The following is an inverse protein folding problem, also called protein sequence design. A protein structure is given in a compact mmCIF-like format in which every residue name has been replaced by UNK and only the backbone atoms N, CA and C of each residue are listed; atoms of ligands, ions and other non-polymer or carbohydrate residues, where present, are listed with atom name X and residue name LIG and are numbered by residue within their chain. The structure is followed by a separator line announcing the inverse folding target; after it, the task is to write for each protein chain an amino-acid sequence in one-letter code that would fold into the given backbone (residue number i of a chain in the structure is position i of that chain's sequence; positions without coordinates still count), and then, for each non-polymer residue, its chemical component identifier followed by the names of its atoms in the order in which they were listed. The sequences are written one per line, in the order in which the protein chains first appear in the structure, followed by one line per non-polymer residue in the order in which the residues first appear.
data_IF_403085226026
#
_entry.id   IF_403085226026
#
_cell.length_a   1.000
_cell.length_b   1.000
_cell.length_c   1.000
_cell.angle_alpha   90.00
_cell.angle_beta   90.00
_cell.angle_gamma   90.00
#
_symmetry.space_group_name_H-M   'P 1'
#
loop_
_entity.id
_entity.type
_entity.pdbx_description
1 polymer ?
#
# COMPACT_ATOMS: atom_id res chain seq x y z
N UNK A 1 -21.60 -13.06 8.19
CA UNK A 1 -20.46 -12.59 7.93
C UNK A 1 -19.96 -11.40 8.67
N UNK A 2 -18.83 -11.46 9.20
CA UNK A 2 -17.83 -9.94 9.77
C UNK A 2 -17.20 -10.07 9.11
N UNK A 3 -16.92 -8.54 8.05
CA UNK A 3 -16.32 -8.72 7.13
C UNK A 3 -15.27 -7.31 8.10
N UNK A 4 -14.50 -7.90 8.70
CA UNK A 4 -13.43 -7.32 9.21
C UNK A 4 -11.83 -7.37 8.83
N UNK A 5 -12.64 -6.43 7.27
CA UNK A 5 -11.13 -5.77 6.36
C UNK A 5 -10.84 -4.66 6.88
N UNK A 6 -9.87 -4.19 7.11
CA UNK A 6 -9.30 -2.79 7.15
C UNK A 6 -9.07 -2.10 5.94
N UNK A 7 -9.94 -0.96 6.21
CA UNK A 7 -10.58 -0.07 5.07
C UNK A 7 -9.21 0.35 4.42
N UNK A 8 -8.11 0.79 5.26
CA UNK A 8 -6.73 1.32 4.78
C UNK A 8 -5.55 0.66 5.98
N UNK A 9 -4.26 0.88 5.33
CA UNK A 9 -3.07 0.54 6.27
C UNK A 9 -3.14 0.82 7.65
N UNK A 10 -2.75 -0.13 8.29
CA UNK A 10 -2.50 0.25 9.64
C UNK A 10 -1.22 0.86 10.37
N UNK A 11 -1.17 1.60 11.30
CA UNK A 11 -0.08 1.98 11.61
C UNK A 11 1.86 1.95 11.42
N UNK A 12 1.89 0.55 11.50
CA UNK A 12 3.06 -0.10 11.33
C UNK A 12 3.06 -0.69 9.50
N UNK A 13 2.05 -0.96 9.15
CA UNK A 13 2.15 -0.44 7.53
C UNK A 13 2.48 0.66 7.11
N UNK A 14 2.12 1.69 7.45
CA UNK A 14 2.02 2.71 7.14
C UNK A 14 3.49 3.35 7.37
N UNK A 15 4.04 3.11 8.80
CA UNK A 15 5.45 3.43 8.90
C UNK A 15 6.27 2.52 8.14
N UNK A 16 6.49 1.46 7.43
CA UNK A 16 6.73 0.44 6.38
C UNK A 16 6.60 1.61 5.11
N UNK A 17 6.02 1.83 4.64
CA UNK A 17 5.77 2.69 3.60
C UNK A 17 6.86 3.91 3.42
N UNK A 18 6.62 4.74 4.45
CA UNK A 18 7.15 6.17 5.37
C UNK A 18 8.66 5.80 4.99
N UNK A 19 8.98 4.41 5.54
CA UNK A 19 10.30 4.65 5.70
C UNK A 19 11.49 4.15 4.46
N UNK A 20 10.34 3.55 3.10
CA UNK A 20 10.69 3.15 1.80
C UNK A 20 10.64 5.15 1.10
N UNK A 21 10.48 5.96 1.75
CA UNK A 21 10.41 6.92 1.37
C UNK A 21 9.64 7.80 0.43
N UNK A 22 8.37 7.12 0.58
CA UNK A 22 6.78 7.37 0.20
C UNK A 22 6.32 8.28 0.85
N UNK A 23 5.97 9.36 0.10
CA UNK A 23 5.85 10.76 0.53
C UNK A 23 4.35 10.78 1.13
N UNK A 24 4.03 11.56 2.19
CA UNK A 24 2.77 11.15 2.91
C UNK A 24 1.47 11.92 2.22
N UNK A 25 1.74 12.87 1.40
CA UNK A 25 0.88 13.28 0.39
C UNK A 25 -0.15 12.49 -0.29
N UNK A 26 1.21 11.39 -0.32
CA UNK A 26 0.36 10.46 -1.71
C UNK A 26 -1.04 9.51 -0.42
N UNK A 27 -1.55 9.80 0.79
CA UNK A 27 -2.01 8.87 1.67
C UNK A 27 -3.78 9.37 1.12
N UNK A 28 -4.60 8.94 1.52
CA UNK A 28 -5.76 8.93 1.06
C UNK A 28 -7.01 9.00 2.40
N UNK A 29 -6.35 8.58 3.33
CA UNK A 29 -7.08 8.23 4.60
C UNK A 29 -5.42 8.72 5.72
N UNK A 30 -6.28 8.61 6.91
CA UNK A 30 -5.23 9.28 8.35
C UNK A 30 -6.04 7.44 9.30
N UNK A 31 -5.32 7.76 10.03
CA UNK A 31 -5.55 6.65 11.72
C UNK A 31 -5.03 7.63 12.58
N UNK A 32 -6.34 8.29 13.30
CA UNK A 32 -6.16 8.69 14.61
C UNK A 32 -6.47 8.08 15.91
N UNK A 33 -5.10 8.22 16.58
CA UNK A 33 -5.73 7.79 17.75
C UNK A 33 -5.96 8.44 18.79
N UNK A 34 -6.96 8.16 19.42
CA UNK A 34 -7.59 9.19 20.82
C UNK A 34 -6.46 8.90 22.24
N UNK A 35 -6.81 10.22 23.15
CA UNK A 35 -5.97 9.93 23.79
C UNK A 35 -6.08 8.76 24.74
N UNK A 36 -7.56 8.04 24.68
CA UNK A 36 -7.64 6.95 25.45
C UNK A 36 -7.19 5.65 25.06
N UNK A 37 -6.74 5.90 23.68
CA UNK A 37 -6.42 4.35 22.50
C UNK A 37 -6.56 4.07 21.86
N UNK A 38 -8.25 4.76 21.55
CA UNK A 38 -8.88 4.25 20.57
C UNK A 38 -8.47 5.09 18.95
N UNK A 39 -9.01 3.76 17.92
CA UNK A 39 -8.59 4.26 16.72
C UNK A 39 -9.64 4.22 15.86
N UNK A 40 -9.51 5.39 14.73
CA UNK A 40 -10.29 6.20 13.88
C UNK A 40 -10.03 6.04 12.98
N UNK A 41 -10.46 5.91 11.38
CA UNK A 41 -10.30 5.38 10.46
C UNK A 41 -10.91 6.98 9.81
N UNK A 42 -10.45 7.72 9.44
CA UNK A 42 -10.52 9.48 8.57
C UNK A 42 -10.29 9.12 7.26
N UNK A 43 -11.30 9.71 6.07
CA UNK A 43 -10.81 9.46 4.61
C UNK A 43 -10.03 11.32 4.82
N UNK A 44 -9.81 11.32 4.24
CA UNK A 44 -8.83 12.56 3.84
C UNK A 44 -9.60 13.59 3.37
N UNK A 45 -11.02 13.66 2.85
CA UNK A 45 -11.53 14.37 2.81
C UNK A 45 -12.39 15.10 3.67
N UNK A 46 -12.89 14.16 4.95
CA UNK A 46 -13.07 14.82 6.02
C UNK A 46 -12.29 15.97 6.54
N UNK A 47 -11.08 16.34 6.54
CA UNK A 47 -10.25 17.07 7.00
C UNK A 47 -10.09 18.19 6.04
N UNK A 48 -10.48 19.41 6.25
CA UNK A 48 -9.92 20.38 6.08
C UNK A 48 -9.54 20.22 7.74
N UNK A 49 -7.58 19.83 7.97
CA UNK A 49 -6.99 19.85 9.40
C UNK A 49 -7.92 20.20 10.55
N UNK A 50 -8.04 21.41 10.05
CA UNK A 50 -8.72 22.46 11.08
C UNK A 50 -10.39 21.82 11.75
N UNK A 51 -10.99 21.23 10.93
CA UNK A 51 -12.27 21.03 11.36
C UNK A 51 -12.50 19.52 12.69
N UNK A 52 -11.34 19.18 12.29
CA UNK A 52 -11.13 17.30 13.16
C UNK A 52 -10.85 18.15 13.88
N UNK A 53 -9.44 19.03 13.73
CA UNK A 53 -9.04 19.27 15.55
C UNK A 53 -10.12 20.14 16.27
N UNK A 54 -11.17 20.96 15.78
CA UNK A 54 -12.01 21.09 16.38
C UNK A 54 -13.19 20.21 16.74
N UNK A 55 -13.34 19.41 16.22
CA UNK A 55 -14.24 18.54 16.70
C UNK A 55 -13.83 17.10 18.00
N UNK A 56 -12.27 16.97 17.52
CA UNK A 56 -11.63 15.74 18.54
C UNK A 56 -10.92 16.64 19.55
N UNK A 57 -10.23 17.52 18.84
CA UNK A 57 -9.11 18.65 20.06
C UNK A 57 -7.96 18.08 19.62
N UNK A 58 -7.04 19.12 20.34
CA UNK A 58 -5.68 19.01 19.65
C UNK A 58 -4.62 18.43 20.01
N UNK A 59 -4.74 17.05 20.76
CA UNK A 59 -3.85 15.59 21.05
C UNK A 59 -3.85 14.90 20.86
N UNK A 60 -4.44 14.66 19.08
CA UNK A 60 -4.58 13.20 18.55
C UNK A 60 -3.48 13.34 17.81
N UNK A 61 -2.48 12.26 17.83
CA UNK A 61 -1.78 11.65 16.76
C UNK A 61 -2.72 11.31 15.45
N UNK A 62 -2.08 11.96 14.33
CA UNK A 62 -2.71 11.60 13.04
C UNK A 62 -1.21 11.09 12.30
N UNK A 63 -1.72 9.77 11.81
CA UNK A 63 -0.64 9.17 10.85
C UNK A 63 -1.03 8.78 9.03
N UNK A 64 -0.68 9.18 8.08
CA UNK A 64 -0.97 9.33 6.87
C UNK A 64 -1.65 7.73 7.00
N UNK A 65 -2.69 7.36 5.91
CA UNK A 65 -2.53 5.91 5.58
C UNK A 65 -3.26 5.87 4.51
N UNK A 66 -3.03 4.87 3.56
CA UNK A 66 -3.45 3.93 2.00
C UNK A 66 -4.79 3.60 2.10
N UNK A 67 -6.02 3.71 1.39
CA UNK A 67 -6.87 2.73 1.27
C UNK A 67 -6.32 1.79 0.47
N UNK A 68 -7.00 0.40 0.04
CA UNK A 68 -6.68 -0.24 -0.89
C UNK A 68 -6.41 0.21 -2.32
N UNK A 69 -7.61 0.95 -2.00
CA UNK A 69 -7.73 1.41 -3.83
C UNK A 69 -6.69 2.57 -3.81
N UNK A 70 -5.51 2.97 -3.21
CA UNK A 70 -5.21 3.92 -3.33
C UNK A 70 -3.68 3.58 -3.54
N UNK A 71 -2.92 2.17 -2.82
CA UNK A 71 -2.36 1.41 -2.85
C UNK A 71 -1.69 0.93 -4.33
N UNK A 72 -3.09 0.36 -4.53
CA UNK A 72 -3.36 -0.35 -5.85
C UNK A 72 -3.02 0.76 -7.11
N UNK A 73 -3.27 1.94 -7.13
CA UNK A 73 -3.23 3.06 -7.79
C UNK A 73 -2.00 3.82 -8.05
N UNK A 74 -1.41 3.48 -6.83
CA UNK A 74 0.17 3.99 -7.14
C UNK A 74 0.92 2.53 -7.90
N UNK A 75 0.77 2.09 -7.99
CA UNK A 75 1.61 0.63 -8.39
C UNK A 75 1.67 0.64 -9.72
N UNK A 76 2.31 0.51 -10.98
CA UNK A 76 2.70 0.78 -12.53
C UNK A 76 1.51 -0.62 -12.43
N UNK A 77 1.09 -0.06 -13.63
CA UNK A 77 0.36 -1.07 -14.18
C UNK A 77 0.46 -2.11 -15.62
N UNK A 78 1.55 -1.75 -15.76
CA UNK A 78 2.83 -2.65 -16.46
C UNK A 78 4.02 -2.18 -16.26
N UNK A 79 5.06 -3.17 -16.38
CA UNK A 79 6.45 -3.08 -16.07
C UNK A 79 7.34 -4.14 -17.13
N UNK A 80 8.55 -3.37 -17.44
CA UNK A 80 9.61 -4.36 -18.76
C UNK A 80 10.84 -4.54 -17.71
N UNK A 81 10.83 -5.77 -17.46
CA UNK A 81 11.77 -6.51 -16.60
C UNK A 81 12.79 -7.09 -17.70
N UNK A 82 13.93 -6.95 -18.09
CA UNK A 82 15.12 -7.54 -18.82
C UNK A 82 14.42 -7.74 -20.26
N UNK A 83 13.66 -6.58 -20.79
CA UNK A 83 12.54 -7.12 -22.03
C UNK A 83 11.74 -7.62 -22.00
N UNK A 84 11.09 -8.20 -21.05
CA UNK A 84 9.78 -8.63 -20.42
C UNK A 84 8.62 -7.83 -20.88
N UNK A 85 7.74 -7.67 -20.92
CA UNK A 85 6.36 -6.85 -20.27
C UNK A 85 5.61 -7.17 -19.89
N UNK A 86 5.18 -7.32 -18.05
CA UNK A 86 4.45 -7.64 -16.99
C UNK A 86 3.44 -6.89 -16.92
N UNK A 87 2.27 -7.12 -17.07
CA UNK A 87 0.98 -6.48 -16.54
C UNK A 87 0.66 -6.69 -14.90
N UNK A 88 0.25 -5.70 -13.86
CA UNK A 88 -0.45 -6.35 -12.86
C UNK A 88 -1.62 -7.16 -12.81
N UNK A 89 -1.89 -7.90 -12.14
CA UNK A 89 -2.98 -8.60 -11.85
C UNK A 89 -3.23 -8.70 -10.78
N UNK A 90 -3.82 -8.37 -10.32
CA UNK A 90 -4.91 -9.45 -9.21
C UNK A 90 -6.01 -10.53 -8.88
N UNK A 91 -5.19 -11.44 -8.30
CA UNK A 91 -6.03 -12.80 -8.55
C UNK A 91 -7.27 -12.36 -7.55
N UNK A 92 -8.44 -13.49 -7.64
CA UNK A 92 -9.70 -13.68 -6.72
C UNK A 92 -9.06 -13.85 -5.28
N UNK A 93 -7.77 -14.07 -5.07
CA UNK A 93 -7.56 -14.43 -3.46
C UNK A 93 -6.67 -12.88 -2.82
N UNK A 94 -6.95 -11.77 -4.12
CA UNK A 94 -6.12 -10.40 -3.75
C UNK A 94 -4.57 -10.60 -3.60
N UNK A 95 -4.25 -10.94 -4.52
CA UNK A 95 -2.72 -11.43 -4.70
C UNK A 95 -2.02 -10.45 -5.80
N UNK A 96 -1.41 -9.55 -5.35
CA UNK A 96 -0.81 -8.72 -6.76
C UNK A 96 0.19 -9.24 -7.00
N UNK A 97 0.13 -9.73 -8.40
CA UNK A 97 0.74 -10.31 -9.28
C UNK A 97 1.27 -9.21 -10.32
N UNK A 98 2.62 -9.67 -11.45
CA UNK A 98 2.85 -8.84 -12.47
C UNK A 98 2.79 -10.42 -13.46
N UNK A 99 2.00 -10.40 -14.60
CA UNK A 99 1.90 -11.94 -15.47
C UNK A 99 2.28 -11.13 -17.06
N UNK A 100 3.43 -11.54 -17.58
CA UNK A 100 3.28 -11.60 -19.17
C UNK A 100 2.93 -12.26 -19.62
N UNK A 101 1.68 -12.30 -20.79
CA UNK A 101 1.55 -12.57 -21.53
C UNK A 101 1.73 -13.42 -22.61
N UNK A 102 2.75 -12.85 -22.96
CA UNK A 102 3.59 -13.41 -23.92
C UNK A 102 4.77 -14.64 -23.43
N UNK A 103 4.95 -14.70 -22.03
CA UNK A 103 5.90 -16.07 -21.58
C UNK A 103 4.76 -16.68 -20.74
N UNK A 104 3.37 -16.16 -20.23
CA UNK A 104 2.38 -16.68 -19.82
C UNK A 104 3.80 -16.88 -18.08
N UNK A 105 4.62 -16.21 -17.64
CA UNK A 105 5.13 -16.34 -16.59
C UNK A 105 4.99 -15.02 -15.76
N UNK A 106 4.88 -15.47 -14.19
CA UNK A 106 4.16 -14.64 -13.24
C UNK A 106 5.83 -14.43 -12.53
N UNK A 107 5.50 -12.90 -11.72
CA UNK A 107 6.43 -12.36 -11.43
C UNK A 107 6.08 -11.64 -9.90
N UNK A 108 6.05 -12.72 -8.78
CA UNK A 108 5.61 -12.48 -7.29
C UNK A 108 6.47 -11.38 -7.18
N UNK A 109 6.46 -10.02 -7.04
CA UNK A 109 7.49 -8.76 -6.65
C UNK A 109 7.74 -9.37 -4.88
N UNK A 110 7.76 -10.19 -4.38
CA UNK A 110 8.35 -10.57 -2.76
C UNK A 110 10.36 -10.39 -2.49
N UNK A 111 10.46 -9.60 -2.19
CA UNK A 111 11.83 -9.36 -1.76
C UNK A 111 12.23 -10.43 -0.65
N UNK A 112 13.41 -11.50 -1.38
CA UNK A 112 14.23 -11.98 -1.24
C UNK A 112 14.63 -13.02 -1.82
N UNK A 113 13.61 -13.86 -3.06
CA UNK A 113 14.17 -15.07 -3.69
C UNK A 113 14.47 -14.76 -5.22
N UNK A 114 15.16 -14.94 -5.89
CA UNK A 114 15.35 -14.93 -7.36
C UNK A 114 14.34 -15.60 -8.42
N UNK A 115 12.98 -15.92 -7.95
CA UNK A 115 12.46 -16.85 -8.37
C UNK A 115 11.12 -16.48 -8.48
N UNK A 116 10.15 -16.68 -9.37
CA UNK A 116 9.15 -16.20 -9.65
C UNK A 116 8.11 -17.77 -8.94
N UNK A 117 8.45 -17.88 -7.37
CA UNK A 117 7.29 -19.13 -6.67
C UNK A 117 5.83 -17.94 -6.00
N UNK A 118 4.76 -18.85 -6.62
CA UNK A 118 3.84 -18.50 -5.55
C UNK A 118 3.92 -18.64 -4.25
N UNK A 119 4.48 -17.84 -3.65
CA UNK A 119 4.03 -17.84 -1.81
C UNK A 119 2.85 -17.74 -1.49
N UNK A 120 2.16 -18.72 -1.23
CA UNK A 120 1.19 -18.10 -0.24
C UNK A 120 1.57 -17.44 0.73
N UNK A 121 1.19 -15.98 0.50
CA UNK A 121 1.99 -15.08 1.40
C UNK A 121 0.97 -15.01 2.65
N UNK A 122 1.29 -15.53 4.38
CA UNK A 122 0.70 -15.43 5.05
C UNK A 122 0.89 -13.68 6.04
N UNK A 123 -0.15 -13.30 4.93
CA UNK A 123 -0.26 -11.92 5.66
C UNK A 123 -1.58 -11.05 5.10
N UNK A 124 -2.13 -10.00 5.36
CA UNK A 124 -3.13 -9.45 4.71
C UNK A 124 -2.74 -8.66 3.24
N UNK A 125 -3.62 -8.36 2.56
CA UNK A 125 -3.81 -7.60 1.46
C UNK A 125 -2.80 -6.81 1.08
N UNK A 126 -2.77 -5.95 2.21
CA UNK A 126 -1.88 -4.63 2.48
C UNK A 126 -0.55 -4.99 2.28
N UNK A 127 -0.24 -5.74 3.52
CA UNK A 127 1.10 -6.76 3.57
C UNK A 127 1.70 -6.77 2.11
N UNK A 128 1.07 -7.53 1.30
CA UNK A 128 1.63 -7.40 0.07
C UNK A 128 1.65 -7.17 -0.61
N UNK A 129 1.07 -5.46 -0.64
CA UNK A 129 0.84 -4.75 -1.74
C UNK A 129 2.02 -4.07 -1.62
N UNK A 130 2.56 -3.66 0.03
CA UNK A 130 3.82 -2.82 0.61
C UNK A 130 4.81 -3.61 0.09
N UNK A 131 4.88 -4.97 0.37
CA UNK A 131 5.79 -6.02 0.36
C UNK A 131 6.40 -5.97 -1.85
N UNK A 132 4.81 -5.58 -2.90
CA UNK A 132 5.57 -4.96 -4.08
C UNK A 132 6.27 -3.95 -4.22
N UNK A 133 5.74 -3.15 -3.41
CA UNK A 133 5.76 -1.38 -3.62
C UNK A 133 7.21 -1.49 -2.71
N UNK A 134 7.94 -2.27 -2.28
CA UNK A 134 8.97 -2.23 -1.18
C UNK A 134 10.17 -2.89 -2.82
N UNK A 135 9.61 -3.67 -3.94
CA UNK A 135 10.37 -4.22 -4.52
C UNK A 135 10.60 -3.54 -5.45
N UNK A 136 9.61 -2.82 -6.05
CA UNK A 136 9.07 -1.91 -7.41
C UNK A 136 10.19 -0.82 -6.74
N UNK A 137 10.20 -0.05 -5.20
CA UNK A 137 11.58 0.82 -5.36
C UNK A 137 13.00 0.40 -5.52
N UNK A 138 13.28 -0.72 -5.00
CA UNK A 138 14.67 -1.46 -4.77
C UNK A 138 15.05 -1.54 -6.56
N UNK A 139 14.46 -1.72 -7.61
CA UNK A 139 14.44 -1.85 -8.70
C UNK A 139 14.44 -0.96 -9.75
N UNK A 140 13.98 0.28 -9.39
CA UNK A 140 13.70 1.26 -9.49
C UNK A 140 12.34 1.51 -10.62
N UNK A 141 11.47 0.48 -10.62
CA UNK A 141 10.20 0.56 -11.61
C UNK A 141 9.10 1.00 -10.59
N UNK A 142 9.37 2.27 -9.42
CA UNK A 142 8.08 2.75 -8.76
C UNK A 142 8.39 4.08 -9.44
N UNK A 143 7.35 4.47 -9.57
CA UNK A 143 6.67 6.05 -9.94
C UNK A 143 7.56 6.85 -9.11
N UNK A 144 8.74 7.46 -9.41
CA UNK A 144 9.29 8.97 -8.41
C UNK A 144 8.39 9.74 -7.74
N UNK A 145 7.60 10.07 -8.61
CA UNK A 145 6.90 11.27 -8.48
C UNK A 145 6.20 11.16 -6.61
N UNK A 146 5.70 9.59 -6.47
CA UNK A 146 5.66 9.16 -5.28
C UNK A 146 6.41 8.68 -4.46
N UNK A 147 7.47 9.40 -4.50
CA UNK A 147 8.69 9.03 -3.55
C UNK A 147 9.27 10.79 -3.28
N UNK A 148 9.86 10.49 -2.13
CA UNK A 148 10.93 12.08 -2.06
C UNK A 148 12.16 12.09 -2.73
#
# INVERSE_FOLDING_TARGET
MNFDSPICTTREQSERLLALGVKKETADCNVMQTIRGELYYIGFDMLRYRDCCARFGRHHNYQPAWSLHRLLKMLPQEVIIEGTKYKLSIDSYLCVEYISEETQSRVVMSGELSNPIRYFWKGDVFDRIICCVCWLIKNNYFNKEYLY
#
